data_IF_363860980081
#
_entry.id   IF_363860980081
#
_cell.length_a   1.000
_cell.length_b   1.000
_cell.length_c   1.000
_cell.angle_alpha   90.00
_cell.angle_beta   90.00
_cell.angle_gamma   90.00
#
_symmetry.space_group_name_H-M   'P 1'
#
loop_
_entity.id
_entity.type
_entity.pdbx_description
1 polymer ?
#
# COMPACT_ATOMS: atom_id res chain seq x y z
N UNK A 1 4.89 9.56 8.85
CA UNK A 1 4.26 9.11 8.07
C UNK A 1 3.14 8.32 8.07
N UNK A 2 2.02 7.61 7.90
CA UNK A 2 1.52 6.38 8.46
C UNK A 2 0.87 5.63 7.50
N UNK A 3 1.07 4.29 7.78
CA UNK A 3 1.00 3.27 6.72
C UNK A 3 0.02 2.24 7.14
N UNK A 4 -0.54 1.91 6.75
CA UNK A 4 -1.43 0.43 6.59
C UNK A 4 -1.03 -0.55 5.61
N UNK A 5 -0.58 -1.70 7.07
CA UNK A 5 -0.57 -2.78 5.88
C UNK A 5 -1.55 -3.94 6.06
N UNK A 6 -1.81 -4.53 4.80
CA UNK A 6 -3.18 -5.22 4.72
C UNK A 6 -2.30 -6.95 4.11
N UNK A 7 -2.54 -7.52 5.08
CA UNK A 7 -1.91 -8.80 4.49
C UNK A 7 -2.43 -9.76 5.40
N UNK A 8 -2.57 -11.22 5.11
CA UNK A 8 -3.35 -12.03 5.93
C UNK A 8 -2.21 -12.93 5.97
N UNK A 9 -1.01 -13.41 5.50
CA UNK A 9 0.06 -14.13 6.15
C UNK A 9 0.75 -13.79 6.99
N UNK A 10 0.35 -13.96 8.30
CA UNK A 10 0.72 -13.30 9.32
C UNK A 10 2.22 -13.17 9.50
N UNK A 11 2.80 -14.56 9.61
CA UNK A 11 4.68 -14.10 9.56
C UNK A 11 4.80 -12.54 8.99
N UNK A 12 4.52 -12.74 7.70
CA UNK A 12 4.94 -11.80 6.81
C UNK A 12 4.74 -10.70 6.91
N UNK A 13 3.58 -10.38 7.75
CA UNK A 13 2.79 -9.17 8.09
C UNK A 13 3.86 -8.37 9.32
N UNK A 14 3.76 -9.11 10.82
CA UNK A 14 4.26 -9.06 11.25
C UNK A 14 5.96 -8.22 10.83
N UNK A 15 6.81 -9.42 10.17
CA UNK A 15 7.94 -9.11 9.23
C UNK A 15 7.97 -7.51 8.74
N UNK A 16 7.01 -7.14 8.28
CA UNK A 16 6.56 -5.94 7.53
C UNK A 16 6.35 -4.73 8.64
N UNK A 17 5.69 -4.71 9.28
CA UNK A 17 5.30 -4.21 10.37
C UNK A 17 6.45 -3.88 11.11
N UNK A 18 7.13 -4.55 11.95
CA UNK A 18 8.62 -4.16 12.21
C UNK A 18 9.89 -3.88 11.65
N UNK A 19 9.66 -4.43 10.39
CA UNK A 19 10.47 -3.49 9.69
C UNK A 19 10.37 -1.91 9.28
N UNK A 20 8.98 -1.54 9.04
CA UNK A 20 8.53 -0.36 9.30
C UNK A 20 8.51 0.63 10.41
N UNK A 21 8.73 -0.39 11.30
CA UNK A 21 7.97 0.50 12.58
C UNK A 21 9.69 1.15 13.07
N UNK A 22 10.53 -0.11 12.83
CA UNK A 22 12.10 0.50 12.70
C UNK A 22 12.49 1.57 11.70
N UNK A 23 12.17 1.48 10.98
CA UNK A 23 12.22 3.00 10.15
C UNK A 23 11.82 4.35 10.47
N UNK A 24 11.13 4.46 11.92
CA UNK A 24 10.00 5.28 13.03
C UNK A 24 9.05 5.47 11.90
N UNK A 25 8.15 4.66 10.87
CA UNK A 25 7.08 5.41 10.45
C UNK A 25 5.93 4.24 11.63
N UNK A 26 4.60 5.13 11.60
CA UNK A 26 3.39 4.66 12.00
C UNK A 26 2.61 3.99 11.71
N UNK A 27 2.37 2.94 11.69
CA UNK A 27 2.04 1.40 11.33
C UNK A 27 0.63 1.04 11.85
N UNK A 28 0.04 0.88 11.22
CA UNK A 28 -1.22 0.02 11.34
C UNK A 28 -1.30 -1.44 10.73
N UNK A 29 -2.02 -2.42 10.63
CA UNK A 29 -2.18 -3.43 10.19
C UNK A 29 -3.53 -4.29 10.21
N UNK A 30 -3.51 -5.19 9.47
CA UNK A 30 -4.85 -5.73 9.60
C UNK A 30 -4.94 -7.28 8.36
N UNK A 31 -5.96 -8.18 8.48
CA UNK A 31 -5.14 -9.47 8.13
C UNK A 31 -6.11 -9.62 6.76
N UNK A 32 -7.91 -8.80 6.86
CA UNK A 32 -9.14 -9.06 5.85
C UNK A 32 -8.94 -7.99 4.95
N UNK A 33 -9.78 -8.26 3.88
CA UNK A 33 -10.26 -7.24 3.34
C UNK A 33 -11.09 -6.25 4.07
N UNK A 34 -12.38 -6.67 5.28
CA UNK A 34 -13.64 -6.08 5.36
C UNK A 34 -12.99 -5.26 6.43
N UNK A 35 -12.14 -5.55 7.24
CA UNK A 35 -11.34 -4.37 8.18
C UNK A 35 -10.31 -3.57 7.39
N UNK A 36 -9.86 -4.04 6.40
CA UNK A 36 -8.99 -2.92 5.47
C UNK A 36 -9.84 -1.69 5.52
N UNK A 37 -11.38 -2.22 4.73
CA UNK A 37 -12.62 -1.24 4.62
C UNK A 37 -12.55 -0.32 5.62
N UNK A 38 -13.25 -1.24 7.07
CA UNK A 38 -13.53 -0.43 7.92
C UNK A 38 -11.86 0.50 8.26
N UNK A 39 -10.98 0.22 8.69
CA UNK A 39 -9.79 1.67 8.52
C UNK A 39 -9.82 2.24 7.62
N UNK A 40 -10.00 2.00 6.46
CA UNK A 40 -9.81 3.28 5.57
C UNK A 40 -11.10 4.23 5.24
N UNK A 41 -12.09 3.65 5.96
CA UNK A 41 -13.17 4.51 6.06
C UNK A 41 -13.32 5.24 7.17
N UNK A 42 -12.34 4.93 8.45
CA UNK A 42 -12.30 6.20 9.39
C UNK A 42 -11.23 6.49 9.49
N UNK A 43 -9.54 6.00 9.16
CA UNK A 43 -8.55 6.41 9.00
C UNK A 43 -7.93 7.18 8.13
N UNK A 44 -7.24 8.18 8.05
CA UNK A 44 -6.10 8.66 7.13
C UNK A 44 -5.32 7.98 6.74
N UNK A 45 -4.34 7.22 5.64
CA UNK A 45 -3.02 7.00 5.68
C UNK A 45 -2.58 7.68 4.73
N UNK A 46 -1.21 7.46 4.72
CA UNK A 46 -0.35 8.25 3.88
C UNK A 46 0.03 7.02 2.53
N UNK A 47 0.40 5.74 2.70
CA UNK A 47 0.27 4.65 2.05
C UNK A 47 -0.33 3.59 2.54
N UNK A 48 -0.58 2.73 1.71
CA UNK A 48 -1.51 0.90 1.92
C UNK A 48 -0.50 0.28 1.15
N UNK A 49 0.23 -0.61 2.13
CA UNK A 49 0.73 -1.85 1.51
C UNK A 49 -0.60 -3.05 1.16
N UNK A 50 -1.13 -3.23 0.47
CA UNK A 50 -1.95 -4.36 -0.06
C UNK A 50 -1.76 -5.66 -1.01
N UNK A 51 -2.26 -6.39 -0.18
CA UNK A 51 -2.21 -7.75 -1.33
C UNK A 51 -3.25 -8.03 -1.42
N UNK A 52 -3.42 -8.81 -2.70
CA UNK A 52 -4.48 -9.18 -3.43
C UNK A 52 -5.59 -10.08 -3.26
N UNK A 53 -4.35 -11.26 -2.75
CA UNK A 53 -5.60 -12.24 -2.28
C UNK A 53 -5.70 -12.61 -0.62
N UNK A 54 -7.05 -11.46 -0.23
CA UNK A 54 -7.07 -11.50 1.04
C UNK A 54 -8.76 -12.39 1.24
N UNK A 55 -8.45 -13.09 2.68
CA UNK A 55 -10.06 -13.38 2.95
C UNK A 55 -11.18 -12.05 3.15
N UNK A 56 -12.10 -12.21 3.26
CA UNK A 56 -13.09 -11.21 3.39
C UNK A 56 -13.19 -10.46 1.94
N UNK A 57 -13.22 -9.03 1.87
CA UNK A 57 -13.21 -8.28 0.75
C UNK A 57 -12.52 -8.88 -0.24
N UNK A 58 -11.33 -9.18 -1.17
CA UNK A 58 -10.96 -9.26 -2.38
C UNK A 58 -9.89 -8.02 -2.41
N UNK A 59 -9.00 -8.04 -2.42
CA UNK A 59 -7.85 -7.05 -2.28
C UNK A 59 -7.64 -5.83 -3.59
N UNK A 60 -8.42 -6.43 -4.70
CA UNK A 60 -9.03 -5.22 -6.18
C UNK A 60 -9.92 -4.81 -5.50
N UNK A 61 -10.52 -5.05 -5.03
CA UNK A 61 -12.10 -4.83 -4.42
C UNK A 61 -11.72 -3.70 -3.11
N UNK A 62 -11.00 -3.98 -2.35
CA UNK A 62 -10.71 -2.63 -1.27
C UNK A 62 -9.91 -1.94 -1.95
N UNK A 63 -8.65 -1.95 -2.97
CA UNK A 63 -8.48 -0.74 -4.17
C UNK A 63 -9.55 0.16 -4.67
N UNK A 64 -10.29 -0.50 -5.22
CA UNK A 64 -10.90 0.44 -6.14
C UNK A 64 -11.99 1.17 -5.08
N UNK A 65 -12.62 0.57 -4.03
CA UNK A 65 -13.24 1.07 -3.17
C UNK A 65 -13.07 2.38 -2.74
N UNK A 66 -11.19 2.08 -1.73
CA UNK A 66 -10.73 3.51 -1.54
C UNK A 66 -10.42 4.22 -2.75
N UNK A 67 -10.26 4.34 -4.01
CA UNK A 67 -9.96 5.45 -5.06
C UNK A 67 -11.37 6.10 -5.25
N UNK A 68 -12.75 5.20 -4.85
CA UNK A 68 -14.04 6.27 -5.28
C UNK A 68 -14.25 7.58 -4.58
N UNK A 69 -13.33 7.66 -3.13
CA UNK A 69 -13.19 8.60 -2.25
C UNK A 69 -12.05 9.32 -2.41
N UNK A 70 -10.56 8.46 -2.28
CA UNK A 70 -9.53 9.05 -2.17
C UNK A 70 -8.25 8.98 -2.88
N UNK A 71 -7.97 9.74 -3.90
CA UNK A 71 -7.33 9.68 -5.06
C UNK A 71 -5.83 9.89 -4.61
N UNK A 72 -5.24 9.78 -3.12
CA UNK A 72 -3.99 10.64 -2.89
C UNK A 72 -3.32 9.50 -1.98
N UNK A 73 -3.76 9.17 -1.08
CA UNK A 73 -3.20 8.25 -0.67
C UNK A 73 -2.44 6.90 -1.16
N UNK A 74 -1.30 6.51 -1.46
CA UNK A 74 -0.55 5.64 -2.22
C UNK A 74 -0.66 4.36 -1.67
N UNK A 75 -0.68 3.76 -2.76
CA UNK A 75 -1.22 2.02 -2.53
C UNK A 75 0.13 1.61 -3.44
N UNK A 76 0.67 0.68 -2.44
CA UNK A 76 1.63 -0.04 -3.15
C UNK A 76 1.48 -1.74 -3.11
N UNK A 77 0.71 -2.49 -4.49
CA UNK A 77 0.29 -3.67 -4.06
C UNK A 77 1.70 -4.60 -3.83
N UNK A 78 1.46 -5.58 -2.91
CA UNK A 78 2.23 -6.77 -2.83
C UNK A 78 1.62 -8.05 -2.95
N UNK A 79 1.79 -8.88 -4.18
CA UNK A 79 1.28 -10.36 -4.75
C UNK A 79 1.68 -11.31 -5.15
N UNK A 80 1.41 -12.51 -5.05
CA UNK A 80 1.83 -13.58 -5.98
C UNK A 80 1.61 -13.15 -7.04
N UNK A 81 0.41 -12.88 -7.47
CA UNK A 81 -0.05 -12.52 -8.77
C UNK A 81 1.07 -11.78 -9.68
N UNK A 82 1.94 -12.60 -10.80
CA UNK A 82 3.23 -12.00 -10.95
C UNK A 82 2.83 -11.83 -12.94
N UNK A 83 1.85 -12.13 -13.07
CA UNK A 83 1.08 -11.51 -14.76
C UNK A 83 1.39 -10.42 -15.25
N UNK A 84 1.88 -10.36 -16.45
CA UNK A 84 1.80 -8.71 -17.03
C UNK A 84 0.32 -7.97 -16.97
N UNK A 85 -0.91 -8.71 -17.07
CA UNK A 85 -2.41 -8.72 -16.63
C UNK A 85 -2.58 -8.20 -15.28
N UNK A 86 -2.39 -8.72 -14.50
CA UNK A 86 -2.05 -8.39 -12.84
C UNK A 86 -1.77 -7.24 -12.70
N UNK A 87 -0.29 -7.10 -12.99
CA UNK A 87 -0.08 -5.82 -12.82
C UNK A 87 -0.57 -4.70 -13.29
N UNK A 88 -0.76 -4.77 -14.84
CA UNK A 88 -1.47 -3.75 -15.54
C UNK A 88 -2.43 -3.67 -14.85
N UNK A 89 -3.94 -4.06 -14.62
CA UNK A 89 -4.78 -4.17 -14.18
C UNK A 89 -4.82 -3.67 -12.35
N UNK A 90 -3.87 -4.23 -11.75
CA UNK A 90 -3.49 -3.30 -10.28
C UNK A 90 -3.03 -1.46 -10.42
N UNK A 91 -2.35 -1.35 -11.34
CA UNK A 91 -1.91 -0.16 -12.01
C UNK A 91 -2.87 0.67 -12.47
N UNK A 92 -4.07 -0.02 -13.40
CA UNK A 92 -4.97 1.05 -13.76
C UNK A 92 -6.29 1.03 -12.91
N UNK A 93 -6.58 0.41 -11.80
CA UNK A 93 -7.36 0.63 -10.94
C UNK A 93 -6.58 1.51 -9.77
N UNK A 94 -5.29 2.07 -9.71
CA UNK A 94 -5.08 3.12 -9.23
C UNK A 94 -4.40 3.07 -7.95
N UNK A 95 -3.32 1.74 -8.51
CA UNK A 95 -2.21 1.83 -7.08
C UNK A 95 -1.35 2.58 -7.81
N UNK A 96 -0.25 2.21 -7.20
CA UNK A 96 0.76 3.49 -7.54
C UNK A 96 2.21 3.09 -7.75
N UNK A 97 1.91 1.21 -7.43
CA UNK A 97 3.11 0.61 -7.91
C UNK A 97 2.69 -1.03 -7.76
N UNK A 98 4.06 -1.63 -8.12
CA UNK A 98 3.36 -3.15 -7.71
C UNK A 98 4.46 -4.03 -7.82
N UNK A 99 4.82 -4.79 -6.11
CA UNK A 99 6.08 -5.17 -5.88
C UNK A 99 5.17 -7.03 -5.96
N UNK A 100 5.85 -8.10 -6.65
CA UNK A 100 5.35 -9.33 -6.71
C UNK A 100 6.27 -10.05 -5.91
N UNK A 101 5.84 -10.81 -5.11
CA UNK A 101 6.30 -12.42 -4.10
C UNK A 101 6.97 -13.43 -4.96
N UNK A 102 7.97 -13.69 -4.34
CA UNK A 102 8.41 -13.34 -2.83
C UNK A 102 9.40 -11.95 -3.45
N UNK A 103 8.88 -11.60 -2.24
CA UNK A 103 10.22 -9.74 -2.54
C UNK A 103 11.50 -10.32 -1.11
N UNK A 104 12.25 -9.04 -1.50
CA UNK A 104 13.76 -8.58 -0.14
C UNK A 104 12.55 -7.37 0.09
N UNK A 105 13.19 -7.40 1.77
CA UNK A 105 12.23 -6.55 2.46
C UNK A 105 13.13 -5.04 1.97
N UNK A 106 14.84 -5.12 1.50
CA UNK A 106 15.36 -3.83 1.36
C UNK A 106 14.50 -3.35 -0.22
N UNK A 107 13.97 -4.47 -0.91
CA UNK A 107 13.32 -3.69 -2.41
C UNK A 107 12.00 -3.08 -2.07
N UNK A 108 11.02 -3.56 -1.14
CA UNK A 108 10.03 -3.03 -0.28
C UNK A 108 10.08 -1.80 0.32
N UNK A 109 11.44 -1.67 0.81
CA UNK A 109 11.59 -0.24 1.75
C UNK A 109 12.14 0.74 0.81
N UNK A 110 12.82 0.76 -0.35
CA UNK A 110 13.02 1.18 -1.14
C UNK A 110 12.03 1.59 -2.43
N UNK A 111 10.75 0.83 -2.26
CA UNK A 111 10.05 1.44 -3.54
C UNK A 111 9.20 2.36 -2.07
N UNK A 112 9.06 2.41 -1.05
CA UNK A 112 8.48 3.00 -0.21
C UNK A 112 9.03 4.23 0.16
N UNK A 113 10.46 4.09 0.15
CA UNK A 113 11.10 5.45 0.06
C UNK A 113 10.83 6.08 -1.57
N UNK A 114 10.60 5.74 -2.43
CA UNK A 114 10.59 5.70 -3.84
C UNK A 114 9.03 6.82 -3.31
N UNK A 115 8.13 6.34 -3.27
CA UNK A 115 6.51 6.43 -3.35
C UNK A 115 6.71 7.98 -2.06
N UNK A 116 7.48 7.84 -1.12
CA UNK A 116 7.16 8.68 -0.17
C UNK A 116 8.07 9.87 -0.85
N UNK A 117 8.97 9.99 -1.43
CA UNK A 117 9.68 10.79 -1.93
C UNK A 117 9.25 11.99 -3.14
N UNK A 118 8.57 11.10 -3.93
CA UNK A 118 7.37 11.39 -4.78
C UNK A 118 6.37 12.20 -4.21
N UNK A 119 5.82 12.01 -3.62
CA UNK A 119 4.86 12.82 -3.27
C UNK A 119 5.44 13.91 -2.48
N UNK A 120 6.25 13.95 -1.76
CA UNK A 120 7.19 15.09 -1.03
C UNK A 120 7.30 16.27 -2.00
N UNK A 121 8.18 15.46 -3.09
CA UNK A 121 8.77 16.42 -4.06
C UNK A 121 7.43 16.85 -4.86
N UNK A 122 6.38 16.58 -5.14
CA UNK A 122 5.43 17.15 -5.83
C UNK A 122 4.70 18.19 -4.74
N UNK A 123 4.69 17.89 -3.87
CA UNK A 123 4.40 19.05 -2.84
C UNK A 123 5.21 20.26 -2.80
N UNK A 124 6.91 20.38 -2.89
CA UNK A 124 7.61 20.94 -3.11
C UNK A 124 7.28 21.77 -4.24
N UNK A 125 7.36 21.32 -5.55
CA UNK A 125 7.19 21.70 -6.79
C UNK A 125 5.95 22.93 -6.84
N UNK A 126 5.08 22.25 -5.97
CA UNK A 126 3.25 23.45 -6.15
C UNK A 126 3.93 24.44 -5.39
N UNK A 127 4.86 24.21 -4.13
CA UNK A 127 5.02 25.31 -3.22
C UNK A 127 5.93 26.52 -3.95
N UNK A 128 6.82 25.75 -4.65
CA UNK A 128 8.23 26.60 -5.64
C UNK A 128 7.05 27.39 -6.87
N UNK A 129 6.04 27.23 -7.25
CA UNK A 129 5.42 27.97 -8.02
C UNK A 129 4.88 29.00 -8.28
N UNK A 130 4.36 28.89 -6.40
CA UNK A 130 2.82 29.72 -5.87
C UNK A 130 3.86 31.01 -5.31
#
# INVERSE_FOLDING_TARGET
MRILVIEDERALCETIVRSLKRLAYSVDFCYDGNKANELLGIEKYDLVLLDLNLPGADGMTVLRTLRQTDRDTGVLILSARCEVVDKVEGLDAGANDYLTKPFHLEELEARIRSLTRRRFTQNNVVDRKS
#
